data_IF_613131473650
#
_entry.id   IF_613131473650
#
_cell.length_a   1.000
_cell.length_b   1.000
_cell.length_c   1.000
_cell.angle_alpha   90.00
_cell.angle_beta   90.00
_cell.angle_gamma   90.00
#
_symmetry.space_group_name_H-M   'P 1'
#
loop_
_entity.id
_entity.type
_entity.pdbx_description
1 polymer ?
#
# COMPACT_ATOMS: atom_id res chain seq x y z
N UNK A 1 10.33 -20.44 5.54
CA UNK A 1 9.91 -20.04 4.47
C UNK A 1 10.73 -20.93 3.50
N UNK A 2 9.65 -20.96 2.44
CA UNK A 2 10.24 -22.18 1.22
C UNK A 2 9.99 -20.78 -0.12
N UNK A 3 10.34 -20.66 -1.02
CA UNK A 3 10.33 -19.83 -2.54
C UNK A 3 9.51 -21.00 -2.92
N UNK A 4 8.31 -20.73 -3.27
CA UNK A 4 7.37 -21.75 -4.11
C UNK A 4 7.53 -20.66 -5.84
N UNK A 5 7.80 -21.91 -6.85
CA UNK A 5 7.56 -21.23 -8.34
C UNK A 5 6.64 -20.46 -8.31
N UNK A 6 5.12 -20.33 -8.21
CA UNK A 6 4.37 -19.78 -7.68
C UNK A 6 4.75 -18.12 -7.20
N UNK A 7 5.75 -18.03 -6.22
CA UNK A 7 6.20 -16.58 -6.08
C UNK A 7 7.13 -16.11 -6.90
N UNK A 8 7.80 -16.75 -7.99
CA UNK A 8 8.75 -16.49 -8.87
C UNK A 8 7.98 -15.73 -9.83
N UNK A 9 6.71 -17.08 -10.48
CA UNK A 9 5.95 -16.36 -11.66
C UNK A 9 5.21 -15.23 -11.19
N UNK A 10 4.70 -14.95 -9.86
CA UNK A 10 4.29 -13.33 -9.79
C UNK A 10 4.91 -12.34 -9.94
N UNK A 11 6.45 -12.31 -9.40
CA UNK A 11 7.57 -11.58 -9.73
C UNK A 11 7.71 -10.85 -11.17
N UNK A 12 7.96 -12.23 -11.97
CA UNK A 12 7.62 -12.22 -13.63
C UNK A 12 6.23 -11.75 -14.35
N UNK A 13 5.52 -11.82 -13.94
CA UNK A 13 4.13 -10.82 -13.95
C UNK A 13 4.39 -9.81 -13.55
N UNK A 14 4.30 -9.63 -12.32
CA UNK A 14 4.79 -8.37 -11.58
C UNK A 14 5.33 -7.08 -12.81
N UNK A 15 6.86 -7.81 -13.29
CA UNK A 15 7.91 -6.97 -13.95
C UNK A 15 7.06 -7.07 -15.34
N UNK A 16 6.69 -7.95 -16.21
CA UNK A 16 5.92 -8.05 -17.57
C UNK A 16 4.71 -6.90 -17.63
N UNK A 17 4.52 -6.94 -16.47
CA UNK A 17 3.04 -5.87 -16.55
C UNK A 17 3.61 -4.54 -16.63
N UNK A 18 4.96 -4.22 -16.23
CA UNK A 18 5.58 -2.70 -16.50
C UNK A 18 6.08 -2.27 -17.56
N UNK A 19 5.86 -3.79 -18.88
CA UNK A 19 6.66 -3.68 -19.98
C UNK A 19 5.37 -3.90 -21.15
N UNK A 20 4.21 -3.87 -20.73
CA UNK A 20 2.79 -3.75 -21.65
C UNK A 20 3.22 -2.84 -22.16
N UNK A 21 2.76 -2.84 -23.68
CA UNK A 21 2.50 -1.62 -24.63
C UNK A 21 0.58 -1.69 -24.44
N UNK A 22 0.25 0.02 -24.32
CA UNK A 22 -1.25 -0.15 -24.92
C UNK A 22 -1.69 0.22 -26.18
N UNK A 23 -2.55 -0.80 -26.82
CA UNK A 23 -3.12 -0.67 -28.00
C UNK A 23 -4.41 -0.14 -28.36
N UNK A 24 -5.01 0.63 -28.73
CA UNK A 24 -6.09 1.12 -28.52
C UNK A 24 -6.96 0.33 -29.83
N UNK A 25 -8.07 0.28 -28.94
CA UNK A 25 -9.28 -0.46 -29.43
C UNK A 25 -10.55 -0.05 -29.19
N UNK A 26 -11.22 -0.89 -30.57
CA UNK A 26 -12.42 0.10 -30.37
C UNK A 26 -13.78 -1.34 -30.07
N UNK A 27 -13.68 -1.26 -28.36
CA UNK A 27 -14.73 -2.14 -28.14
C UNK A 27 -14.90 -1.76 -26.30
N UNK A 28 -15.73 -2.16 -25.96
CA UNK A 28 -16.22 -1.43 -24.87
C UNK A 28 -15.47 -2.03 -23.73
N UNK A 29 -15.01 -0.58 -22.48
CA UNK A 29 -13.92 -1.28 -21.53
C UNK A 29 -14.63 -2.20 -20.68
N UNK A 30 -13.45 -2.84 -20.40
CA UNK A 30 -13.20 -4.32 -19.50
C UNK A 30 -12.80 -3.73 -18.29
N UNK A 31 -12.46 -4.44 -17.48
CA UNK A 31 -11.76 -4.42 -15.94
C UNK A 31 -10.06 -5.02 -16.27
N UNK A 32 -9.20 -4.10 -16.32
CA UNK A 32 -7.71 -4.24 -16.62
C UNK A 32 -7.21 -2.86 -18.10
N UNK A 33 -8.37 -2.82 -18.31
CA UNK A 33 -8.02 -1.94 -19.62
C UNK A 33 -7.69 -0.82 -19.25
N UNK A 34 -7.01 0.61 -20.25
CA UNK A 34 -6.58 1.71 -19.82
C UNK A 34 -7.46 2.67 -20.90
N UNK A 35 -8.24 3.72 -19.86
CA UNK A 35 -9.16 4.82 -20.36
C UNK A 35 -8.29 5.90 -20.23
N UNK A 36 -8.66 7.12 -21.44
CA UNK A 36 -8.13 8.28 -21.71
C UNK A 36 -9.21 9.09 -21.53
N UNK A 37 -9.70 9.85 -20.24
CA UNK A 37 -10.93 10.45 -19.86
C UNK A 37 -10.59 11.71 -19.81
N UNK A 38 -12.00 12.14 -19.77
CA UNK A 38 -11.89 13.59 -19.20
C UNK A 38 -13.54 13.40 -17.88
N UNK A 39 -12.87 14.31 -16.97
CA UNK A 39 -13.77 14.27 -16.05
C UNK A 39 -14.16 15.76 -15.65
N UNK A 40 -15.15 15.92 -15.23
CA UNK A 40 -15.88 17.22 -14.83
C UNK A 40 -16.60 17.16 -13.36
N UNK A 41 -16.18 17.78 -12.72
CA UNK A 41 -17.36 17.48 -10.65
C UNK A 41 -18.38 18.61 -10.87
N UNK A 42 -19.12 18.56 -10.38
CA UNK A 42 -20.39 19.50 -10.39
C UNK A 42 -20.75 19.12 -8.55
N UNK A 43 -21.69 20.37 -8.32
CA UNK A 43 -21.63 20.75 -6.92
C UNK A 43 -23.09 21.25 -7.01
N UNK A 44 -24.29 20.70 -6.26
CA UNK A 44 -25.47 21.35 -6.56
C UNK A 44 -25.83 21.68 -8.27
N UNK A 45 -25.39 21.25 -9.22
CA UNK A 45 -25.75 21.76 -10.34
C UNK A 45 -24.74 22.75 -11.13
N UNK A 46 -23.69 23.64 -9.95
CA UNK A 46 -22.78 24.23 -10.46
C UNK A 46 -21.43 23.30 -10.88
N UNK A 47 -20.19 23.78 -11.84
CA UNK A 47 -19.34 22.90 -11.67
C UNK A 47 -18.65 23.71 -10.75
N UNK A 48 -17.97 23.07 -10.08
CA UNK A 48 -16.55 22.82 -9.19
C UNK A 48 -15.27 23.75 -9.71
N UNK A 49 -15.06 24.66 -9.12
CA UNK A 49 -13.35 25.33 -9.40
C UNK A 49 -12.45 24.67 -9.41
N UNK A 50 -11.71 24.34 -10.04
CA UNK A 50 -10.82 23.06 -10.41
C UNK A 50 -11.06 21.63 -10.25
N UNK A 51 -12.65 21.65 -10.64
CA UNK A 51 -12.76 20.39 -10.72
C UNK A 51 -12.80 19.28 -12.10
N UNK A 52 -12.48 19.85 -12.99
CA UNK A 52 -11.84 19.75 -14.26
C UNK A 52 -10.56 18.79 -14.31
N UNK A 53 -10.74 17.55 -15.03
CA UNK A 53 -9.36 16.54 -15.13
C UNK A 53 -9.58 16.49 -16.63
N UNK A 54 -8.38 16.73 -17.63
CA UNK A 54 -8.51 16.19 -19.11
C UNK A 54 -7.19 15.21 -19.09
N UNK A 55 -7.72 14.55 -20.74
CA UNK A 55 -7.04 13.71 -20.79
C UNK A 55 -5.99 12.97 -19.48
N UNK A 56 -6.86 12.40 -19.16
CA UNK A 56 -6.07 11.34 -18.01
C UNK A 56 -6.32 9.65 -18.10
N UNK A 57 -5.34 9.64 -17.91
CA UNK A 57 -4.62 8.14 -18.76
C UNK A 57 -5.08 6.68 -16.72
N UNK A 58 -6.34 6.47 -16.86
CA UNK A 58 -6.66 5.39 -15.81
C UNK A 58 -6.62 4.02 -15.99
N UNK A 59 -6.55 3.26 -15.41
CA UNK A 59 -6.22 1.44 -15.46
C UNK A 59 -7.54 1.19 -14.79
N UNK A 60 -8.27 0.72 -15.64
CA UNK A 60 -9.87 0.21 -14.63
C UNK A 60 -10.04 -0.54 -14.02
N UNK A 61 -10.62 -0.74 -12.89
CA UNK A 61 -10.09 -1.62 -12.13
C UNK A 61 -9.05 -1.72 -10.87
N UNK A 62 -7.96 -0.28 -10.82
CA UNK A 62 -7.40 -0.24 -9.96
C UNK A 62 -7.76 0.11 -8.63
N UNK A 63 -8.98 0.91 -8.95
CA UNK A 63 -9.70 1.70 -7.57
C UNK A 63 -8.95 2.79 -7.05
N UNK A 64 -8.01 3.34 -7.70
CA UNK A 64 -6.70 4.48 -7.61
C UNK A 64 -7.39 5.80 -7.66
N UNK A 65 -8.51 6.12 -7.76
CA UNK A 65 -9.16 7.58 -8.42
C UNK A 65 -10.41 7.91 -6.99
N UNK A 66 -11.65 7.59 -7.70
CA UNK A 66 -12.53 8.17 -7.35
C UNK A 66 -13.45 7.07 -7.43
N UNK A 67 -14.39 6.74 -5.78
CA UNK A 67 -14.99 5.79 -5.32
C UNK A 67 -16.12 5.94 -6.70
N UNK A 68 -16.80 4.54 -7.18
CA UNK A 68 -17.72 4.32 -8.31
C UNK A 68 -17.22 4.42 -9.75
N UNK A 69 -16.08 5.39 -10.04
CA UNK A 69 -15.73 5.93 -11.36
C UNK A 69 -15.20 4.09 -11.51
N UNK A 70 -14.75 3.10 -11.75
CA UNK A 70 -14.69 1.84 -12.10
C UNK A 70 -16.08 1.07 -12.71
N UNK A 71 -16.93 1.13 -11.62
CA UNK A 71 -18.10 0.52 -11.97
C UNK A 71 -19.05 0.73 -13.34
N UNK A 72 -18.88 2.67 -13.49
CA UNK A 72 -19.29 3.11 -14.53
C UNK A 72 -18.82 3.21 -15.77
N UNK A 73 -17.50 2.98 -15.72
CA UNK A 73 -16.37 2.91 -16.67
C UNK A 73 -16.52 1.57 -17.63
N UNK A 74 -17.01 0.33 -16.70
CA UNK A 74 -17.18 -0.75 -17.64
C UNK A 74 -18.26 -1.13 -18.29
N UNK A 75 -18.40 -1.67 -19.75
CA UNK A 75 -19.23 -1.54 -20.72
C UNK A 75 -19.18 -0.31 -21.23
N UNK A 76 -18.97 1.30 -20.90
CA UNK A 76 -18.70 2.43 -22.05
C UNK A 76 -18.01 1.94 -23.16
N UNK A 77 -17.79 2.73 -23.97
CA UNK A 77 -16.85 2.65 -25.35
C UNK A 77 -16.69 4.17 -25.23
N UNK A 78 -15.28 4.62 -26.39
CA UNK A 78 -14.73 5.48 -26.60
C UNK A 78 -16.16 6.69 -27.05
N UNK A 79 -16.23 8.05 -26.64
CA UNK A 79 -17.33 8.89 -26.75
C UNK A 79 -18.17 8.53 -25.87
N UNK A 80 -18.70 7.62 -25.00
CA UNK A 80 -19.73 7.86 -24.46
C UNK A 80 -19.46 8.96 -22.88
N UNK A 81 -20.45 9.42 -22.29
CA UNK A 81 -20.05 10.13 -21.21
C UNK A 81 -21.23 9.24 -20.30
N UNK A 82 -20.58 9.54 -18.80
CA UNK A 82 -21.99 9.30 -18.11
C UNK A 82 -21.54 9.89 -16.68
N UNK A 83 -22.68 10.41 -15.86
CA UNK A 83 -22.45 11.11 -14.73
C UNK A 83 -22.95 9.96 -13.78
N UNK A 84 -21.88 10.08 -11.95
CA UNK A 84 -22.42 8.71 -11.05
C UNK A 84 -21.92 10.12 -9.68
N UNK A 85 -22.71 9.94 -8.72
CA UNK A 85 -22.37 10.37 -7.32
C UNK A 85 -20.94 10.05 -6.69
N UNK A 86 -20.60 10.91 -5.95
CA UNK A 86 -19.31 10.35 -5.41
C UNK A 86 -19.12 11.08 -4.06
N UNK A 87 -18.11 10.98 -3.35
CA UNK A 87 -17.83 11.75 -2.49
C UNK A 87 -16.49 12.66 -2.98
N UNK A 88 -16.58 14.09 -2.87
CA UNK A 88 -15.61 14.79 -3.23
C UNK A 88 -14.34 15.25 -2.48
N UNK A 89 -12.92 14.86 -2.70
CA UNK A 89 -12.40 15.23 -1.61
C UNK A 89 -11.56 16.54 -1.58
N UNK A 90 -11.95 17.85 -0.79
CA UNK A 90 -11.08 18.68 -0.26
C UNK A 90 -12.28 19.91 -0.47
N UNK A 91 -13.32 19.54 -0.17
CA UNK A 91 -14.62 20.96 -0.09
C UNK A 91 -15.09 20.22 1.32
N UNK A 92 -15.97 20.74 1.72
CA UNK A 92 -16.42 20.18 3.22
C UNK A 92 -16.54 18.85 3.32
N UNK A 93 -15.68 18.41 4.47
CA UNK A 93 -16.20 16.80 4.77
C UNK A 93 -17.46 16.48 4.16
N UNK A 94 -18.11 15.51 3.62
CA UNK A 94 -19.20 14.89 3.42
C UNK A 94 -20.42 15.51 2.26
N UNK A 95 -20.29 16.13 1.35
CA UNK A 95 -20.67 16.43 0.73
C UNK A 95 -20.69 15.99 -0.36
N UNK A 96 -21.86 15.32 -0.91
CA UNK A 96 -21.94 14.34 -2.25
C UNK A 96 -22.10 15.40 -3.77
N UNK A 97 -21.08 15.11 -4.62
CA UNK A 97 -20.93 15.76 -5.73
C UNK A 97 -21.40 14.79 -6.97
N UNK A 98 -21.56 15.26 -7.91
CA UNK A 98 -21.96 14.69 -9.27
C UNK A 98 -20.43 14.57 -9.78
N UNK A 99 -20.35 13.34 -10.32
CA UNK A 99 -18.47 13.90 -11.36
C UNK A 99 -19.62 13.22 -12.76
N UNK A 100 -18.71 13.58 -13.96
CA UNK A 100 -19.23 13.54 -15.28
C UNK A 100 -17.73 12.87 -15.49
N UNK A 101 -18.26 12.02 -16.16
CA UNK A 101 -16.64 11.09 -16.95
C UNK A 101 -17.12 10.97 -18.86
N UNK A 102 -16.07 11.21 -19.28
CA UNK A 102 -16.59 10.87 -20.76
C UNK A 102 -15.18 9.98 -21.37
N UNK A 103 -14.99 9.03 -21.77
CA UNK A 103 -14.16 8.30 -21.93
C UNK A 103 -13.78 8.74 -24.25
N UNK A 104 -12.53 8.97 -23.72
CA UNK A 104 -11.98 9.35 -25.09
C UNK A 104 -11.49 8.21 -26.06
N UNK A 105 -10.81 7.36 -25.28
CA UNK A 105 -10.21 6.40 -26.10
C UNK A 105 -10.28 5.00 -25.02
N UNK A 106 -10.29 3.64 -25.11
CA UNK A 106 -10.19 2.78 -24.68
C UNK A 106 -8.86 1.66 -25.27
N UNK A 107 -7.50 1.16 -24.36
CA UNK A 107 -6.21 0.69 -24.66
C UNK A 107 -6.12 0.09 -23.91
N UNK A 108 -6.10 -1.32 -24.68
CA UNK A 108 -6.01 -2.56 -23.88
C UNK A 108 -4.15 -2.87 -23.37
N UNK A 109 -4.09 -3.58 -22.48
CA UNK A 109 -2.34 -3.94 -21.76
C UNK A 109 -2.01 -5.01 -22.93
N UNK A 110 -1.26 -5.12 -24.02
CA UNK A 110 -0.65 -6.34 -24.32
C UNK A 110 0.74 -6.29 -23.84
N UNK A 111 0.51 -7.64 -23.23
CA UNK A 111 1.65 -7.65 -22.07
C UNK A 111 2.61 -9.00 -23.04
N UNK A 112 4.09 -8.50 -23.02
CA UNK A 112 5.37 -9.38 -23.74
C UNK A 112 5.15 -10.78 -23.38
N UNK A 113 5.88 -11.35 -24.02
CA UNK A 113 5.67 -13.07 -24.25
C UNK A 113 6.82 -13.86 -22.84
N UNK A 114 6.75 -14.16 -22.04
CA UNK A 114 7.73 -15.05 -21.03
C UNK A 114 8.81 -15.50 -21.68
N UNK A 115 9.38 -14.56 -22.23
CA UNK A 115 10.85 -15.61 -23.08
C UNK A 115 12.26 -15.12 -22.77
N UNK A 116 13.14 -15.21 -23.62
CA UNK A 116 14.37 -14.87 -23.47
C UNK A 116 14.72 -13.41 -24.17
N UNK A 117 13.98 -12.81 -25.32
CA UNK A 117 13.65 -11.31 -25.03
C UNK A 117 12.95 -10.64 -24.37
N UNK A 118 12.27 -11.07 -23.33
CA UNK A 118 11.75 -10.45 -22.30
C UNK A 118 12.75 -10.56 -21.48
N UNK A 119 13.39 -11.51 -21.05
CA UNK A 119 14.65 -11.39 -19.89
C UNK A 119 15.69 -10.26 -20.10
N UNK A 120 15.75 -10.25 -21.27
CA UNK A 120 16.93 -9.07 -22.11
C UNK A 120 16.21 -7.66 -21.82
N UNK A 121 15.36 -7.17 -21.93
CA UNK A 121 14.41 -6.25 -22.79
C UNK A 121 14.57 -6.26 -20.93
N UNK A 122 14.38 -6.61 -20.04
CA UNK A 122 13.43 -6.15 -18.37
C UNK A 122 14.37 -6.48 -17.54
N UNK A 123 15.85 -6.79 -17.86
CA UNK A 123 16.72 -7.14 -17.03
C UNK A 123 18.04 -7.29 -17.57
N UNK A 124 18.87 -7.27 -16.40
CA UNK A 124 20.60 -7.52 -17.34
C UNK A 124 20.61 -8.60 -17.26
N UNK A 125 19.35 -9.73 -17.64
CA UNK A 125 20.20 -11.18 -17.83
C UNK A 125 20.15 -11.57 -19.06
N UNK A 126 20.56 -12.07 -19.81
CA UNK A 126 20.24 -12.94 -21.02
C UNK A 126 19.05 -13.95 -21.29
N UNK A 127 18.64 -14.76 -20.30
CA UNK A 127 17.63 -15.82 -20.19
C UNK A 127 16.86 -15.47 -19.38
N UNK A 128 15.36 -15.95 -19.48
CA UNK A 128 14.77 -15.93 -18.43
C UNK A 128 15.10 -17.36 -17.11
N UNK A 129 15.68 -18.42 -17.36
CA UNK A 129 16.16 -19.08 -16.56
C UNK A 129 16.93 -18.21 -15.75
N UNK A 130 18.05 -17.24 -15.86
CA UNK A 130 18.68 -16.55 -15.34
C UNK A 130 18.10 -15.25 -14.36
N UNK A 131 17.04 -14.92 -15.20
CA UNK A 131 15.64 -13.98 -14.26
C UNK A 131 15.09 -14.69 -13.66
N UNK A 132 15.10 -15.68 -13.53
CA UNK A 132 14.08 -16.82 -12.54
C UNK A 132 14.63 -17.01 -11.48
N UNK A 133 16.02 -17.06 -11.71
CA UNK A 133 16.87 -18.03 -10.52
C UNK A 133 17.86 -16.93 -9.45
N UNK A 134 17.37 -15.41 -9.96
CA UNK A 134 17.85 -14.21 -9.21
C UNK A 134 16.45 -13.85 -8.42
N UNK A 135 15.30 -14.07 -9.03
CA UNK A 135 14.43 -14.10 -8.34
C UNK A 135 14.21 -14.87 -7.15
N UNK A 136 14.61 -16.37 -7.47
CA UNK A 136 14.56 -17.00 -6.05
C UNK A 136 15.28 -16.36 -5.08
N UNK A 137 16.54 -15.75 -5.33
CA UNK A 137 17.75 -15.66 -4.48
C UNK A 137 17.33 -14.38 -3.22
N UNK A 138 16.37 -13.68 -4.51
CA UNK A 138 15.95 -12.45 -3.43
C UNK A 138 14.82 -12.47 -3.08
N UNK A 139 13.81 -13.26 -3.34
CA UNK A 139 12.63 -14.17 -2.87
C UNK A 139 13.08 -14.77 -1.18
N UNK A 140 14.16 -15.47 -1.45
CA UNK A 140 14.95 -16.62 -0.13
C UNK A 140 15.37 -15.22 0.81
N UNK A 141 16.14 -14.41 0.29
CA UNK A 141 16.66 -13.13 1.22
C UNK A 141 14.93 -12.40 2.05
N UNK A 142 14.49 -12.13 1.36
CA UNK A 142 13.21 -11.38 1.74
C UNK A 142 11.99 -12.30 2.80
N UNK A 143 12.16 -13.81 2.48
CA UNK A 143 11.48 -14.41 3.33
C UNK A 143 12.12 -15.35 4.25
N UNK A 144 13.64 -14.49 4.51
CA UNK A 144 14.43 -15.19 5.28
C UNK A 144 14.30 -14.14 6.76
N UNK A 145 14.37 -12.66 6.01
CA UNK A 145 14.25 -11.13 6.85
C UNK A 145 13.03 -11.49 7.58
N UNK A 146 11.64 -11.87 6.92
CA UNK A 146 10.31 -11.75 7.02
C UNK A 146 10.38 -13.10 8.19
N UNK A 147 10.83 -13.95 7.93
CA UNK A 147 10.76 -15.36 8.73
C UNK A 147 11.28 -14.82 10.32
N UNK A 148 12.38 -14.05 10.15
CA UNK A 148 13.23 -13.31 11.21
C UNK A 148 12.69 -13.00 12.20
N UNK A 149 11.70 -11.86 11.27
CA UNK A 149 11.35 -10.76 12.41
C UNK A 149 9.67 -11.50 13.22
N UNK A 150 8.92 -12.10 12.43
CA UNK A 150 7.97 -13.08 13.19
C UNK A 150 8.46 -14.07 13.65
N UNK A 151 9.72 -14.49 13.76
CA UNK A 151 10.26 -15.27 15.08
C UNK A 151 10.40 -14.23 16.22
N UNK A 152 10.70 -13.27 16.04
CA UNK A 152 11.33 -12.24 17.13
C UNK A 152 10.12 -11.58 18.13
N UNK A 153 9.14 -11.20 17.01
CA UNK A 153 7.47 -11.10 17.22
C UNK A 153 6.77 -12.08 18.02
N UNK A 154 6.34 -12.84 17.68
CA UNK A 154 6.09 -14.24 18.03
C UNK A 154 6.68 -14.42 19.88
N UNK A 155 8.20 -14.60 19.84
CA UNK A 155 9.31 -14.40 20.86
C UNK A 155 8.42 -13.14 22.02
N UNK A 156 8.79 -12.39 21.74
CA UNK A 156 8.14 -10.92 22.84
C UNK A 156 6.60 -11.17 22.83
N UNK A 157 5.86 -11.10 22.02
CA UNK A 157 4.75 -11.88 22.44
C UNK A 157 4.10 -13.01 23.45
N UNK A 158 5.31 -14.15 23.39
CA UNK A 158 5.07 -15.11 24.17
C UNK A 158 5.80 -14.92 25.97
N UNK A 159 6.90 -13.92 25.92
CA UNK A 159 7.42 -13.68 26.83
C UNK A 159 6.39 -12.51 27.38
N UNK A 160 5.70 -11.52 26.94
CA UNK A 160 4.84 -10.61 27.33
C UNK A 160 3.68 -11.51 28.25
N UNK A 161 3.06 -12.59 27.26
CA UNK A 161 2.22 -12.99 27.96
C UNK A 161 2.11 -14.29 29.12
N UNK A 162 3.78 -14.78 29.26
CA UNK A 162 4.01 -15.93 29.84
C UNK A 162 5.16 -14.91 31.47
N UNK A 163 5.09 -13.63 31.55
CA UNK A 163 5.30 -12.31 32.37
C UNK A 163 4.54 -11.10 33.08
N UNK A 164 4.32 -10.93 34.16
CA UNK A 164 3.18 -9.91 34.63
C UNK A 164 4.33 -8.92 34.50
N UNK A 165 4.02 -7.76 33.16
CA UNK A 165 4.74 -6.61 33.56
C UNK A 165 3.87 -5.13 34.22
N UNK A 166 4.11 -4.66 35.31
CA UNK A 166 3.79 -3.43 35.96
C UNK A 166 4.10 -2.78 34.57
N UNK A 167 3.03 -1.71 34.33
CA UNK A 167 3.37 -0.05 33.78
C UNK A 167 2.61 0.84 34.39
N UNK A 168 3.52 1.59 35.37
CA UNK A 168 3.04 2.95 36.05
C UNK A 168 1.43 3.52 35.46
N UNK A 169 0.72 3.64 35.93
CA UNK A 169 -0.74 4.77 35.34
C UNK A 169 -0.03 6.11 34.65
N UNK A 170 0.19 6.60 35.57
CA UNK A 170 1.11 8.11 35.34
C UNK A 170 2.11 8.56 34.35
N UNK A 171 2.69 7.17 33.66
CA UNK A 171 3.43 7.33 32.24
C UNK A 171 2.59 6.82 31.26
N UNK A 172 1.31 6.12 31.53
CA UNK A 172 0.44 5.63 30.66
C UNK A 172 -0.29 7.16 29.96
N UNK A 173 -0.75 7.74 31.18
CA UNK A 173 -1.43 8.95 31.10
C UNK A 173 -0.87 10.17 30.21
N UNK A 174 0.45 9.99 30.47
CA UNK A 174 1.98 11.16 29.85
C UNK A 174 1.29 10.82 28.56
N UNK A 175 1.93 10.08 28.02
CA UNK A 175 2.36 9.34 26.53
C UNK A 175 0.94 9.08 25.91
N UNK A 176 -0.48 8.99 26.32
CA UNK A 176 -1.48 9.02 26.08
C UNK A 176 -1.89 10.43 25.54
N UNK A 177 -2.07 11.57 26.71
CA UNK A 177 -2.08 12.74 26.43
C UNK A 177 -1.21 13.23 25.16
N UNK A 178 0.42 13.61 25.36
CA UNK A 178 1.37 13.96 24.41
C UNK A 178 0.69 13.40 22.94
N UNK A 179 0.22 11.87 23.07
CA UNK A 179 -0.79 11.81 21.33
C UNK A 179 -1.60 12.50 20.77
N UNK A 180 -2.26 12.28 22.08
CA UNK A 180 -3.91 12.92 21.75
C UNK A 180 -4.19 14.50 21.66
N UNK A 181 -3.07 15.22 22.25
CA UNK A 181 -2.66 16.79 21.90
C UNK A 181 -1.72 16.79 20.55
N UNK A 182 -0.97 15.59 20.29
CA UNK A 182 -0.19 16.04 18.89
C UNK A 182 -1.56 16.28 17.52
N UNK A 183 -2.58 15.31 17.85
CA UNK A 183 -3.90 15.30 16.66
C UNK A 183 -4.41 16.02 17.26
N UNK A 184 -4.86 16.57 17.93
CA UNK A 184 -5.41 17.39 18.25
C UNK A 184 -7.22 16.77 18.63
N UNK A 185 -6.98 15.45 18.93
CA UNK A 185 -8.34 14.76 19.74
C UNK A 185 -8.27 14.29 20.99
N UNK A 186 -8.13 15.72 22.01
CA UNK A 186 -7.61 15.09 23.27
C UNK A 186 -9.18 14.59 24.10
N UNK A 187 -10.45 15.42 23.30
CA UNK A 187 -11.98 14.97 23.75
C UNK A 187 -12.48 13.11 22.81
N UNK A 188 -11.71 13.08 22.55
CA UNK A 188 -12.10 12.18 21.54
C UNK A 188 -12.29 10.66 22.87
N UNK A 189 -12.85 10.53 23.35
CA UNK A 189 -12.59 9.20 24.41
C UNK A 189 -12.47 7.59 23.79
N UNK A 190 -13.15 7.46 22.76
CA UNK A 190 -12.97 6.15 21.93
C UNK A 190 -11.50 6.03 21.57
N UNK A 191 -11.05 7.35 20.46
CA UNK A 191 -9.99 6.96 20.14
C UNK A 191 -8.66 6.51 21.77
N UNK A 192 -9.36 7.81 22.45
CA UNK A 192 -8.48 7.57 23.71
C UNK A 192 -7.81 6.11 24.05
N UNK A 193 -9.25 5.01 24.57
CA UNK A 193 -9.11 3.89 24.44
C UNK A 193 -8.22 3.09 24.39
N UNK A 194 -8.39 3.00 22.81
CA UNK A 194 -7.88 2.78 21.81
C UNK A 194 -5.75 2.99 22.30
N UNK A 195 -5.60 4.24 22.30
CA UNK A 195 -4.41 4.59 22.49
C UNK A 195 -4.00 4.53 23.99
N UNK A 196 -4.56 4.14 25.03
CA UNK A 196 -4.17 3.81 26.19
C UNK A 196 -4.01 2.09 25.92
N UNK A 197 -4.54 1.35 25.47
CA UNK A 197 -4.66 0.20 25.33
C UNK A 197 -3.20 -0.44 24.01
N UNK A 198 -2.59 0.45 23.42
CA UNK A 198 -1.15 0.68 22.55
C UNK A 198 -0.25 0.93 23.10
N UNK A 199 -0.28 2.06 24.25
CA UNK A 199 0.43 2.51 24.99
C UNK A 199 1.28 1.58 26.30
N UNK A 200 0.12 0.88 26.49
CA UNK A 200 0.15 -0.06 27.62
C UNK A 200 1.03 -1.02 27.07
N UNK A 201 0.87 -1.87 25.56
CA UNK A 201 1.52 -2.68 25.10
C UNK A 201 2.89 -2.12 24.78
N UNK A 202 3.30 -0.89 23.81
CA UNK A 202 4.73 -0.51 23.72
C UNK A 202 5.47 -0.61 25.21
N UNK A 203 4.94 0.01 26.02
CA UNK A 203 5.43 0.23 27.32
C UNK A 203 5.97 -1.40 28.18
N UNK A 204 4.81 -2.54 28.02
CA UNK A 204 5.15 -3.25 28.63
C UNK A 204 6.64 -4.14 27.52
N UNK A 205 6.62 -3.73 26.17
CA UNK A 205 7.43 -4.06 25.59
C UNK A 205 8.71 -4.00 26.03
N UNK A 206 8.84 -2.59 26.11
CA UNK A 206 9.87 -2.27 26.04
C UNK A 206 10.68 -1.98 27.20
N UNK A 207 9.73 -2.73 28.55
CA UNK A 207 10.39 -2.63 30.09
C UNK A 207 10.66 -4.28 30.02
N UNK A 208 10.48 -5.27 28.91
CA UNK A 208 10.65 -6.56 29.13
C UNK A 208 11.75 -6.52 28.25
N UNK A 209 11.72 -5.62 27.23
CA UNK A 209 13.27 -5.49 26.46
C UNK A 209 14.28 -5.18 27.42
N UNK A 210 14.42 -3.80 27.94
CA UNK A 210 15.43 -3.21 28.64
C UNK A 210 15.61 -4.11 29.94
N UNK A 211 14.88 -5.55 30.61
CA UNK A 211 14.92 -5.92 31.46
C UNK A 211 16.13 -7.26 30.73
N UNK A 212 15.81 -7.51 29.88
CA UNK A 212 16.24 -8.75 29.11
C UNK A 212 17.99 -8.11 28.91
N UNK A 213 18.03 -6.73 28.17
CA UNK A 213 18.96 -6.31 27.67
C UNK A 213 20.13 -6.27 29.62
N UNK A 214 19.56 -5.73 30.38
CA UNK A 214 20.15 -5.56 31.67
C UNK A 214 20.66 -6.74 32.47
N UNK A 215 19.87 -8.03 31.66
CA UNK A 215 20.20 -9.34 32.79
C UNK A 215 20.98 -10.16 31.77
N UNK A 216 21.13 -9.70 30.01
CA UNK A 216 21.83 -10.34 29.72
C UNK A 216 23.45 -9.69 29.13
N UNK A 217 23.38 -8.44 30.00
CA UNK A 217 24.42 -7.10 29.53
C UNK A 217 25.19 -7.32 28.41
N UNK A 218 23.25 -7.36 27.71
CA UNK A 218 23.91 -6.20 25.97
C UNK A 218 24.57 -5.17 25.62
N UNK A 219 25.17 -5.29 24.93
CA UNK A 219 26.34 -4.29 24.98
C UNK A 219 26.33 -3.92 23.08
N UNK A 220 25.73 -2.66 22.97
CA UNK A 220 26.07 -2.60 21.71
C UNK A 220 27.48 -1.19 21.06
N UNK A 221 27.87 -1.77 20.38
CA UNK A 221 28.97 -1.00 19.89
C UNK A 221 28.70 0.16 19.01
N UNK A 222 29.73 1.47 18.77
CA UNK A 222 29.69 2.60 18.32
C UNK A 222 29.35 1.96 16.43
N UNK A 223 30.38 1.05 16.26
CA UNK A 223 30.05 0.59 14.89
C UNK A 223 28.92 0.11 14.54
N UNK A 224 27.89 -1.04 15.64
CA UNK A 224 27.29 -1.98 15.61
C UNK A 224 25.95 -1.08 15.08
N UNK A 225 25.99 0.15 15.55
CA UNK A 225 24.95 1.14 16.04
C UNK A 225 25.00 2.13 14.20
N UNK A 226 26.14 2.16 13.75
CA UNK A 226 26.27 3.10 12.86
C UNK A 226 26.13 2.32 11.51
N UNK A 227 26.31 1.41 11.60
CA UNK A 227 25.56 0.45 10.48
C UNK A 227 24.02 0.23 10.57
N UNK A 228 23.25 0.32 11.74
CA UNK A 228 22.20 -0.13 11.50
C UNK A 228 21.22 1.20 11.21
N UNK A 229 22.61 2.53 11.57
CA UNK A 229 21.45 3.68 10.96
C UNK A 229 22.16 4.02 9.49
N UNK A 230 22.25 3.52 8.89
CA UNK A 230 23.14 3.69 7.24
C UNK A 230 22.25 2.58 6.56
N UNK A 231 21.69 1.19 7.34
CA UNK A 231 20.95 0.55 6.45
C UNK A 231 19.61 1.25 5.97
#
# INVERSE_FOLDING_TARGET
MKVEDSDVDEQIESLRTRFGTLTTVEREVKNGDFTTLDMTAYINGEEVDGGQANDISYEVGSDKMIDGLDEILIGMKAGDTKTFETQLVGQQEGEKGEVKATVKAVKERELPPVDDAFAKLASEFDTLAELKADFVVRLERVKKMEQGAQARDRLVEKLLADNEIPVPDNLVELEVNDHLEGEGRLEDAEHRAEVDAQVRSSLKSDFLLDAIVAAEDVQITEVELTEYLVR
#
